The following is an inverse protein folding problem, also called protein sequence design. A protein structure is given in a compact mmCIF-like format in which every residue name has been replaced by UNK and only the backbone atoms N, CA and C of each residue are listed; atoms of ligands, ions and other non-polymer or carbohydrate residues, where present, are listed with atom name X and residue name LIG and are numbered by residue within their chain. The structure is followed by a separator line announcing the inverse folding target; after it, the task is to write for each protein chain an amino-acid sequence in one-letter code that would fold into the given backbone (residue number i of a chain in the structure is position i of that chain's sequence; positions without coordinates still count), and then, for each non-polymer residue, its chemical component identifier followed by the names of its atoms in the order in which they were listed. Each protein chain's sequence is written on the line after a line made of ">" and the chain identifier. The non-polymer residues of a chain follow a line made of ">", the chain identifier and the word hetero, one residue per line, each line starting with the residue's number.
data_IF_727363261367
#
_entry.id   IF_727363261367
#
_cell.length_a   1.000
_cell.length_b   1.000
_cell.length_c   1.000
_cell.angle_alpha   90.00
_cell.angle_beta   90.00
_cell.angle_gamma   90.00
#
_symmetry.space_group_name_H-M   'P 1'
#
loop_
_entity.id
_entity.type
_entity.pdbx_description
1 polymer ?
#
# COMPACT_ATOMS: atom_id res chain seq x y z
N UNK A 1 -37.63 23.81 23.46
CA UNK A 1 -36.81 24.44 22.64
C UNK A 1 -36.82 23.65 20.81
N UNK A 2 -37.57 24.01 20.38
CA UNK A 2 -37.55 23.57 19.16
C UNK A 2 -36.06 23.34 18.20
N UNK A 3 -35.35 22.40 18.67
CA UNK A 3 -34.03 21.86 17.56
C UNK A 3 -34.41 22.38 16.06
N UNK A 4 -34.14 23.04 15.77
CA UNK A 4 -34.39 23.27 13.91
C UNK A 4 -33.34 21.88 12.95
N UNK A 5 -34.05 21.00 12.64
CA UNK A 5 -33.48 20.17 11.78
C UNK A 5 -32.73 21.06 10.79
N UNK A 6 -31.38 20.81 10.34
CA UNK A 6 -30.90 21.48 9.28
C UNK A 6 -31.07 20.43 8.56
N UNK A 7 -31.33 20.34 7.63
CA UNK A 7 -31.09 19.41 6.27
C UNK A 7 -30.32 20.28 5.27
N UNK A 8 -29.42 18.84 4.21
CA UNK A 8 -28.71 19.15 3.36
C UNK A 8 -29.24 17.90 2.54
N UNK A 9 -29.26 18.49 0.62
CA UNK A 9 -29.14 17.39 0.09
C UNK A 9 -27.74 17.50 -0.87
N UNK A 10 -27.96 15.96 -1.41
CA UNK A 10 -26.65 15.63 -2.43
C UNK A 10 -26.62 16.29 -3.83
N UNK A 11 -25.16 17.00 -4.04
CA UNK A 11 -24.79 17.47 -5.21
C UNK A 11 -24.93 16.19 -6.14
N UNK A 12 -25.06 16.41 -7.41
CA UNK A 12 -24.99 14.97 -8.28
C UNK A 12 -23.62 14.48 -8.77
N UNK A 13 -22.91 15.35 -8.37
CA UNK A 13 -21.29 14.99 -8.54
C UNK A 13 -20.78 13.82 -7.44
N UNK A 14 -21.43 14.22 -6.08
CA UNK A 14 -21.64 13.72 -5.00
C UNK A 14 -22.06 12.15 -4.86
N UNK A 15 -23.59 12.64 -5.64
CA UNK A 15 -24.44 10.87 -5.73
C UNK A 15 -23.50 9.85 -6.30
N UNK A 16 -22.62 10.37 -7.63
CA UNK A 16 -22.18 9.54 -8.58
C UNK A 16 -21.17 8.99 -7.65
N UNK A 17 -20.40 9.60 -6.82
CA UNK A 17 -19.35 8.83 -6.00
C UNK A 17 -19.43 8.09 -5.19
N UNK A 18 -20.37 8.59 -4.31
CA UNK A 18 -21.27 8.14 -3.26
C UNK A 18 -21.69 6.27 -4.68
N UNK A 19 -22.33 6.59 -5.57
CA UNK A 19 -22.78 4.90 -6.21
C UNK A 19 -21.23 4.46 -6.77
N UNK A 20 -20.20 4.80 -7.01
CA UNK A 20 -19.01 4.38 -6.97
C UNK A 20 -17.91 3.46 -5.72
N UNK A 21 -18.09 4.47 -4.64
CA UNK A 21 -17.88 4.17 -3.60
C UNK A 21 -18.78 2.36 -3.01
N UNK A 22 -20.26 3.08 -3.07
CA UNK A 22 -20.75 1.92 -2.35
C UNK A 22 -20.59 0.25 -3.28
N UNK A 23 -19.87 0.46 -5.04
CA UNK A 23 -19.81 -0.64 -5.54
C UNK A 23 -18.09 -1.20 -4.54
N UNK A 24 -17.08 -0.11 -4.80
CA UNK A 24 -15.98 -0.58 -4.81
C UNK A 24 -15.62 -0.81 -3.06
N UNK A 25 -16.65 -0.98 -2.25
CA UNK A 25 -16.57 -0.82 -0.83
C UNK A 25 -17.51 -2.64 -0.60
N UNK A 26 -18.14 -3.09 -1.75
CA UNK A 26 -17.86 -4.35 -1.57
C UNK A 26 -19.80 -4.63 -1.18
N UNK A 27 -20.55 -3.12 -1.55
CA UNK A 27 -21.76 -3.26 -1.03
C UNK A 27 -22.47 -3.42 -2.24
N UNK A 28 -23.49 -5.34 -2.26
CA UNK A 28 -24.25 -4.92 -3.01
C UNK A 28 -25.92 -4.51 -3.62
N UNK A 29 -25.84 -3.54 -2.64
CA UNK A 29 -26.99 -2.72 -2.45
C UNK A 29 -27.26 -1.90 -1.33
N UNK A 30 -27.93 -0.77 -2.35
CA UNK A 30 -28.21 0.69 -1.05
C UNK A 30 -28.64 -0.13 -0.16
N UNK A 31 -29.72 -1.24 0.08
CA UNK A 31 -30.36 -1.80 1.17
C UNK A 31 -29.26 -2.82 2.52
N UNK A 32 -28.32 -3.18 1.56
CA UNK A 32 -27.26 -3.82 2.55
C UNK A 32 -26.71 -2.89 3.51
N UNK A 33 -26.32 -1.55 2.47
CA UNK A 33 -25.20 -0.50 2.88
C UNK A 33 -26.38 0.17 4.13
N UNK A 34 -27.65 0.55 4.47
CA UNK A 34 -28.40 0.84 5.24
C UNK A 34 -28.71 0.68 6.38
N UNK A 35 -28.30 -1.18 6.02
CA UNK A 35 -28.36 -2.23 7.18
C UNK A 35 -26.81 -1.94 8.08
N UNK A 36 -25.70 -1.97 6.75
CA UNK A 36 -24.62 -2.04 7.77
C UNK A 36 -24.31 -0.30 8.60
N UNK A 37 -24.85 0.57 8.23
CA UNK A 37 -24.44 1.97 8.57
C UNK A 37 -25.38 2.64 9.49
N UNK A 38 -26.39 1.03 10.04
CA UNK A 38 -27.73 1.41 11.22
C UNK A 38 -28.83 2.75 10.65
N UNK A 39 -28.96 2.97 9.26
CA UNK A 39 -29.49 4.31 8.64
C UNK A 39 -30.93 3.80 8.00
N UNK A 40 -31.87 4.68 8.34
CA UNK A 40 -33.36 4.13 7.95
C UNK A 40 -33.21 4.02 6.25
N UNK A 41 -33.54 2.70 5.38
CA UNK A 41 -33.51 2.45 4.07
C UNK A 41 -34.06 3.59 3.47
N UNK A 42 -34.89 4.30 3.69
CA UNK A 42 -35.45 5.45 3.21
C UNK A 42 -34.69 6.95 3.56
N UNK A 43 -33.87 7.14 3.79
CA UNK A 43 -33.29 7.95 4.36
C UNK A 43 -31.69 7.83 3.42
N UNK A 44 -31.56 6.66 3.20
CA UNK A 44 -30.35 6.14 2.22
C UNK A 44 -30.98 6.48 0.78
N UNK A 45 -32.21 5.69 0.64
CA UNK A 45 -32.62 6.16 -1.08
C UNK A 45 -33.23 7.60 -1.18
N UNK A 46 -33.69 8.68 -0.11
CA UNK A 46 -33.07 10.70 -0.45
C UNK A 46 -31.92 10.48 -0.69
N UNK A 47 -30.67 10.46 0.32
CA UNK A 47 -29.29 10.85 0.14
C UNK A 47 -29.00 10.68 -2.18
N UNK A 48 -29.21 9.04 -2.07
CA UNK A 48 -29.02 8.79 -3.64
C UNK A 48 -29.51 9.32 -4.69
N UNK A 49 -30.86 9.91 -3.93
CA UNK A 49 -31.72 10.89 -4.82
C UNK A 49 -31.78 12.29 -5.00
N UNK A 50 -30.93 12.54 -4.54
CA UNK A 50 -30.76 14.15 -4.23
C UNK A 50 -31.43 14.86 -3.66
N UNK A 51 -32.49 14.03 -2.69
CA UNK A 51 -33.24 14.66 -1.21
C UNK A 51 -32.53 15.12 -0.82
N UNK A 52 -33.44 15.68 0.61
CA UNK A 52 -32.79 16.46 1.88
C UNK A 52 -32.93 15.51 2.70
N UNK A 53 -32.18 15.45 3.08
CA UNK A 53 -31.76 14.69 4.60
C UNK A 53 -31.27 15.46 5.76
N UNK A 54 -30.79 14.82 7.16
CA UNK A 54 -31.27 15.46 8.06
C UNK A 54 -29.10 15.41 7.87
N UNK A 55 -28.42 16.74 8.13
CA UNK A 55 -27.06 16.71 8.54
C UNK A 55 -26.32 15.56 8.74
N UNK A 56 -26.56 14.96 9.98
CA UNK A 56 -26.04 14.07 10.66
C UNK A 56 -26.13 12.76 10.03
N UNK A 57 -27.10 12.78 9.60
CA UNK A 57 -27.43 10.96 8.26
C UNK A 57 -26.59 11.37 7.38
N UNK A 58 -25.96 12.86 6.67
CA UNK A 58 -25.36 13.00 5.62
C UNK A 58 -24.46 12.48 5.56
N UNK A 59 -23.81 13.13 6.91
CA UNK A 59 -22.25 12.95 7.18
C UNK A 59 -22.07 11.41 7.60
N UNK A 60 -22.91 10.58 8.20
CA UNK A 60 -22.81 9.33 8.74
C UNK A 60 -22.43 8.80 7.24
N UNK A 61 -23.43 9.35 6.21
CA UNK A 61 -23.67 8.48 5.17
C UNK A 61 -22.29 8.39 4.16
N UNK A 62 -21.49 9.53 4.24
CA UNK A 62 -20.37 10.38 3.58
C UNK A 62 -19.44 9.29 4.10
N UNK A 63 -19.65 9.31 5.72
CA UNK A 63 -18.16 9.04 6.04
C UNK A 63 -17.99 7.01 5.80
N UNK A 64 -19.44 6.40 5.97
CA UNK A 64 -19.15 4.89 5.78
C UNK A 64 -18.83 4.60 4.25
N UNK A 65 -19.08 5.85 3.12
CA UNK A 65 -18.70 6.00 2.02
C UNK A 65 -16.81 6.30 1.89
N UNK A 66 -16.72 6.84 2.64
CA UNK A 66 -15.29 7.41 2.70
C UNK A 66 -15.13 8.31 1.96
N UNK A 67 -16.54 9.30 1.90
CA UNK A 67 -16.27 10.53 0.99
C UNK A 67 -16.39 11.53 2.20
N UNK A 68 -15.60 12.82 1.36
CA UNK A 68 -15.17 14.29 2.65
C UNK A 68 -16.62 15.04 2.20
N UNK A 69 -17.44 14.93 2.90
CA UNK A 69 -18.92 15.82 2.74
C UNK A 69 -18.71 17.40 2.78
N UNK A 70 -17.62 17.40 3.26
CA UNK A 70 -17.32 19.56 3.19
C UNK A 70 -17.07 20.35 1.78
N UNK A 71 -16.66 18.89 0.90
CA UNK A 71 -16.28 19.62 -0.05
C UNK A 71 -17.59 20.14 -1.10
N UNK A 72 -18.81 19.22 -0.73
CA UNK A 72 -19.92 19.57 -1.15
C UNK A 72 -21.06 20.36 -0.91
N UNK A 73 -21.03 20.42 0.74
CA UNK A 73 -21.76 21.87 1.34
C UNK A 73 -21.24 23.32 1.17
N UNK A 74 -19.78 23.42 0.93
CA UNK A 74 -19.43 24.53 0.72
C UNK A 74 -20.28 25.45 -0.41
N UNK A 75 -21.41 24.74 -1.47
CA UNK A 75 -21.55 25.53 -2.66
C UNK A 75 -22.89 26.36 -2.90
N UNK A 76 -23.50 26.29 -1.34
CA UNK A 76 -25.20 26.89 -1.23
C UNK A 76 -24.56 28.44 -1.22
N UNK A 77 -23.61 29.43 -0.66
CA UNK A 77 -22.80 30.58 -0.53
C UNK A 77 -22.29 31.49 -1.42
N UNK A 78 -22.30 31.26 -2.74
CA UNK A 78 -21.34 31.77 -3.89
C UNK A 78 -22.34 31.26 -4.99
N UNK A 79 -23.69 31.98 -5.38
CA UNK A 79 -24.36 32.58 -6.08
C UNK A 79 -24.62 34.24 -5.97
N UNK A 80 -23.72 35.11 -6.66
CA UNK A 80 -24.25 36.53 -6.98
C UNK A 80 -22.56 37.48 -7.12
N UNK A 81 -22.49 37.01 -8.31
CA UNK A 81 -21.82 38.63 -9.29
C UNK A 81 -20.24 39.06 -8.36
N UNK A 82 -18.99 39.30 -8.70
CA UNK A 82 -18.50 40.08 -10.24
C UNK A 82 -17.27 39.01 -11.27
N UNK A 83 -17.70 39.27 -12.37
CA UNK A 83 -16.78 38.66 -13.38
C UNK A 83 -15.23 39.01 -13.07
N UNK A 84 -14.08 38.09 -13.78
CA UNK A 84 -13.15 38.86 -14.25
C UNK A 84 -12.80 37.26 -15.33
N UNK A 85 -12.69 37.07 -16.58
CA UNK A 85 -11.83 36.80 -17.84
C UNK A 85 -10.52 36.26 -17.67
N UNK A 86 -9.91 35.06 -17.68
CA UNK A 86 -9.02 35.02 -18.64
C UNK A 86 -8.99 33.64 -19.46
N UNK A 87 -8.99 33.69 -20.42
CA UNK A 87 -8.66 32.47 -21.97
C UNK A 87 -7.53 32.38 -21.37
N UNK A 88 -6.96 31.42 -22.79
CA UNK A 88 -5.79 30.70 -22.70
C UNK A 88 -5.14 29.89 -22.24
N UNK A 89 -4.46 28.49 -22.16
CA UNK A 89 -4.01 27.68 -23.69
C UNK A 89 -2.74 28.06 -23.40
N UNK A 90 -2.43 26.35 -23.39
CA UNK A 90 -0.74 25.97 -23.23
C UNK A 90 0.10 26.80 -23.87
N UNK A 91 1.19 27.24 -23.43
CA UNK A 91 2.44 27.25 -24.58
C UNK A 91 3.83 26.59 -23.80
N UNK A 92 4.38 26.07 -25.01
CA UNK A 92 5.52 25.61 -24.90
C UNK A 92 6.59 26.26 -24.18
N UNK A 93 7.97 26.02 -23.14
CA UNK A 93 9.11 27.15 -24.03
C UNK A 93 10.64 25.86 -24.18
N UNK A 94 11.14 25.38 -24.67
CA UNK A 94 12.07 24.96 -25.47
C UNK A 94 13.57 25.70 -24.81
N UNK A 95 14.32 25.46 -24.16
CA UNK A 95 15.73 25.11 -24.55
C UNK A 95 16.59 25.53 -23.30
N UNK A 96 17.62 24.17 -22.84
CA UNK A 96 18.95 24.02 -23.82
C UNK A 96 19.71 22.75 -22.64
N UNK A 97 20.67 21.69 -23.40
CA UNK A 97 21.48 21.22 -22.76
C UNK A 97 21.64 20.67 -20.86
N UNK A 98 22.83 19.36 -20.95
CA UNK A 98 23.61 18.99 -21.16
C UNK A 98 23.65 17.60 -20.50
N UNK A 99 24.62 16.44 -20.88
CA UNK A 99 24.75 15.18 -20.04
C UNK A 99 23.81 13.87 -20.46
N UNK A 100 23.96 13.15 -21.36
CA UNK A 100 23.72 11.89 -21.76
C UNK A 100 25.01 11.11 -20.95
N UNK A 101 24.83 10.52 -20.38
CA UNK A 101 25.53 9.04 -20.21
C UNK A 101 24.74 8.04 -20.33
N UNK A 102 25.12 7.44 -21.53
CA UNK A 102 24.44 6.25 -21.90
C UNK A 102 24.30 5.15 -21.00
N UNK A 103 24.19 4.56 -19.98
CA UNK A 103 24.00 3.87 -19.20
C UNK A 103 23.29 2.39 -20.11
N UNK A 104 24.20 1.31 -20.60
CA UNK A 104 24.21 0.55 -21.68
C UNK A 104 23.56 -0.86 -20.49
N UNK A 105 22.26 -0.80 -20.48
CA UNK A 105 21.65 -1.86 -19.61
C UNK A 105 21.44 -3.10 -20.28
N UNK A 106 22.22 -4.52 -20.42
CA UNK A 106 22.01 -5.40 -21.51
C UNK A 106 21.15 -6.09 -20.64
N UNK A 107 19.59 -6.23 -21.10
CA UNK A 107 18.72 -6.82 -21.04
C UNK A 107 18.97 -9.00 -21.33
N UNK A 108 18.95 -9.45 -20.24
CA UNK A 108 18.79 -10.54 -21.03
C UNK A 108 17.58 -11.76 -20.33
N UNK A 109 16.53 -11.83 -21.73
CA UNK A 109 15.07 -12.25 -21.89
C UNK A 109 15.24 -13.92 -21.60
N UNK A 110 14.74 -14.43 -20.34
CA UNK A 110 14.27 -16.24 -20.72
C UNK A 110 12.93 -16.21 -20.58
N UNK A 111 12.40 -16.97 -21.62
CA UNK A 111 11.21 -17.32 -21.85
C UNK A 111 10.49 -18.26 -20.91
N UNK A 112 9.39 -17.70 -20.21
CA UNK A 112 8.21 -19.14 -19.77
C UNK A 112 7.83 -19.90 -20.94
N UNK A 113 8.27 -20.98 -20.86
CA UNK A 113 8.07 -22.06 -22.31
C UNK A 113 6.14 -22.28 -21.88
N UNK A 114 5.85 -21.84 -20.87
CA UNK A 114 4.29 -22.77 -21.20
C UNK A 114 3.04 -21.83 -21.56
N UNK A 115 3.00 -20.08 -21.42
CA UNK A 115 2.18 -19.51 -22.06
C UNK A 115 2.78 -17.91 -21.89
N UNK A 116 3.34 -17.52 -23.18
CA UNK A 116 4.49 -16.36 -23.52
C UNK A 116 3.57 -15.43 -23.22
N UNK A 117 3.05 -14.64 -22.42
CA UNK A 117 2.52 -13.92 -21.96
C UNK A 117 3.64 -13.32 -20.66
N UNK A 118 4.02 -11.71 -21.34
CA UNK A 118 4.74 -10.74 -20.42
C UNK A 118 3.71 -9.55 -19.92
N UNK A 119 4.32 -9.17 -18.75
CA UNK A 119 3.54 -8.39 -17.62
C UNK A 119 4.71 -6.95 -17.88
N UNK A 120 3.59 -6.04 -17.42
CA UNK A 120 4.35 -4.74 -17.49
C UNK A 120 3.37 -3.81 -16.57
N UNK A 121 3.93 -2.68 -16.03
CA UNK A 121 3.54 -1.50 -15.41
C UNK A 121 3.48 -0.16 -16.18
N UNK A 122 2.31 0.37 -16.62
CA UNK A 122 2.30 1.87 -17.03
C UNK A 122 2.22 2.95 -15.83
N UNK A 123 2.81 4.01 -15.51
CA UNK A 123 2.74 4.82 -14.70
C UNK A 123 1.99 6.00 -15.62
N UNK A 124 0.80 6.33 -15.40
CA UNK A 124 -0.11 7.64 -15.31
C UNK A 124 0.02 8.68 -14.43
N UNK A 125 0.33 10.00 -15.10
CA UNK A 125 -0.01 11.13 -14.00
C UNK A 125 -1.61 11.07 -14.23
N UNK A 126 -2.23 11.76 -12.62
CA UNK A 126 -3.50 11.77 -12.53
C UNK A 126 -3.61 11.12 -10.96
N UNK A 127 -5.03 11.45 -10.66
CA UNK A 127 -5.64 10.98 -9.82
C UNK A 127 -6.67 9.82 -10.16
N UNK A 128 -6.20 8.33 -9.87
CA UNK A 128 -7.36 7.06 -10.01
C UNK A 128 -8.65 7.56 -9.97
N UNK A 129 -9.03 8.45 -9.55
CA UNK A 129 -10.76 8.47 -9.46
C UNK A 129 -11.22 9.44 -10.94
N UNK A 130 -10.43 9.72 -11.45
CA UNK A 130 -10.22 10.55 -13.03
C UNK A 130 -10.50 9.34 -14.03
N UNK A 131 -10.53 7.76 -13.33
CA UNK A 131 -10.26 6.64 -14.53
C UNK A 131 -11.80 6.18 -14.73
N UNK A 132 -12.61 7.14 -15.18
CA UNK A 132 -13.93 6.85 -15.32
C UNK A 132 -14.87 5.38 -16.12
N UNK A 133 -13.50 4.74 -16.80
CA UNK A 133 -13.44 2.97 -17.87
C UNK A 133 -12.32 2.49 -17.91
N UNK A 134 -12.24 1.80 -17.22
CA UNK A 134 -10.97 0.67 -17.67
C UNK A 134 -11.10 -0.04 -18.69
N UNK A 135 -11.99 -0.29 -19.25
CA UNK A 135 -12.39 -0.97 -20.55
C UNK A 135 -11.98 -0.09 -21.41
N UNK A 136 -11.79 1.22 -21.50
CA UNK A 136 -11.78 2.04 -22.58
C UNK A 136 -10.23 1.84 -22.79
N UNK A 137 -9.03 1.96 -21.15
CA UNK A 137 -8.18 2.17 -20.93
C UNK A 137 -7.58 0.69 -21.99
N UNK A 138 -7.99 -0.18 -21.65
CA UNK A 138 -7.71 -1.52 -22.16
C UNK A 138 -7.80 -1.90 -23.65
N UNK A 139 -9.07 -0.83 -24.32
CA UNK A 139 -9.27 -0.65 -25.95
C UNK A 139 -8.00 0.02 -26.18
N UNK A 140 -7.91 0.78 -25.91
CA UNK A 140 -6.89 2.02 -26.43
C UNK A 140 -5.41 1.00 -26.02
N UNK A 141 -5.23 0.49 -25.38
CA UNK A 141 -3.70 0.36 -25.39
C UNK A 141 -3.82 -1.10 -26.31
N UNK A 142 -4.61 -1.87 -26.41
CA UNK A 142 -5.11 -2.76 -27.79
C UNK A 142 -5.11 -2.23 -29.36
N UNK A 143 -5.68 -1.05 -29.18
CA UNK A 143 -5.54 -0.20 -30.81
C UNK A 143 -3.74 -0.45 -31.03
N UNK A 144 -3.26 0.02 -29.92
CA UNK A 144 -1.87 0.21 -29.96
C UNK A 144 -0.82 -0.56 -30.55
N UNK A 145 -1.16 -1.99 -29.92
CA UNK A 145 -0.29 -3.33 -29.68
C UNK A 145 -0.48 -4.25 -30.02
N UNK A 146 -1.96 -4.44 -30.31
CA UNK A 146 -2.66 -6.17 -30.43
C UNK A 146 -3.81 -6.44 -29.02
N UNK A 147 -4.32 -7.40 -29.43
CA UNK A 147 -5.74 -7.77 -28.89
C UNK A 147 -5.70 -8.25 -27.54
N UNK A 148 -3.89 -9.03 -27.31
CA UNK A 148 -3.92 -9.52 -26.21
C UNK A 148 -3.55 -8.95 -25.14
N UNK A 149 -3.18 -7.47 -25.14
CA UNK A 149 -3.42 -6.89 -23.54
C UNK A 149 -4.55 -7.00 -22.81
N UNK A 150 -4.40 -7.07 -21.60
CA UNK A 150 -5.32 -7.34 -20.44
C UNK A 150 -4.83 -5.91 -19.24
N UNK A 151 -5.86 -5.12 -18.67
CA UNK A 151 -5.55 -4.84 -17.60
C UNK A 151 -6.08 -5.56 -15.98
N UNK A 152 -5.04 -6.02 -15.12
CA UNK A 152 -4.78 -6.61 -14.21
C UNK A 152 -4.94 -6.24 -12.84
N UNK A 153 -4.71 -4.85 -12.83
CA UNK A 153 -4.89 -4.56 -11.78
C UNK A 153 -4.38 -2.28 -12.14
N UNK A 154 -5.06 -1.71 -11.26
CA UNK A 154 -5.12 -0.47 -11.19
C UNK A 154 -4.50 0.02 -9.32
N UNK A 155 -3.42 1.17 -9.35
CA UNK A 155 -3.21 1.21 -8.09
C UNK A 155 -3.47 2.85 -8.08
N UNK A 156 -3.52 3.15 -6.78
CA UNK A 156 -3.36 4.82 -6.71
C UNK A 156 -1.97 5.15 -6.43
N UNK A 157 -1.74 6.63 -6.50
CA UNK A 157 -0.93 6.85 -6.07
C UNK A 157 0.38 7.25 -7.00
N UNK A 158 -0.16 8.51 -8.08
CA UNK A 158 0.33 7.59 -9.93
C UNK A 158 -0.73 6.50 -10.29
N UNK A 159 -1.61 6.51 -11.21
CA UNK A 159 -1.98 5.81 -11.63
C UNK A 159 -1.48 4.86 -12.06
N UNK A 160 -1.00 3.85 -11.73
CA UNK A 160 -0.41 2.42 -11.96
C UNK A 160 -1.16 1.50 -12.82
N UNK A 161 -1.51 1.21 -14.06
CA UNK A 161 -1.40 0.02 -15.17
C UNK A 161 -0.82 -1.23 -14.59
N UNK A 162 -1.14 -2.12 -14.09
CA UNK A 162 -0.89 -3.29 -14.23
C UNK A 162 -1.08 -4.15 -15.80
N UNK A 163 -0.30 -4.56 -16.25
CA UNK A 163 -0.78 -5.21 -17.77
C UNK A 163 -0.26 -6.41 -18.03
N UNK A 164 -1.05 -7.53 -18.81
CA UNK A 164 -0.64 -8.89 -19.35
C UNK A 164 -0.79 -8.58 -20.39
N UNK A 165 -0.10 -9.34 -21.43
CA UNK A 165 -0.11 -9.66 -23.06
C UNK A 165 0.82 -10.43 -23.44
N UNK A 166 0.52 -10.75 -24.89
CA UNK A 166 2.12 -11.32 -25.57
C UNK A 166 2.87 -10.32 -25.53
N UNK A 167 4.22 -11.10 -25.85
CA UNK A 167 5.39 -10.48 -25.66
C UNK A 167 5.78 -9.01 -27.03
N UNK A 168 5.07 -10.01 -28.05
CA UNK A 168 4.97 -8.68 -28.99
C UNK A 168 4.16 -7.93 -28.65
N UNK A 169 3.14 -7.60 -28.30
CA UNK A 169 2.18 -6.28 -28.14
C UNK A 169 2.76 -5.75 -26.87
N UNK A 170 3.23 -6.23 -25.82
CA UNK A 170 3.73 -5.75 -24.72
C UNK A 170 5.08 -4.51 -25.29
N UNK A 171 6.10 -5.54 -25.71
CA UNK A 171 7.19 -5.05 -26.69
C UNK A 171 6.96 -3.46 -27.51
N UNK A 172 5.76 -3.40 -28.40
CA UNK A 172 5.06 -2.75 -29.09
C UNK A 172 4.73 -1.42 -28.13
N UNK A 173 4.14 -1.65 -26.62
CA UNK A 173 3.85 -0.70 -26.15
C UNK A 173 5.06 0.36 -25.49
N UNK A 174 6.10 -0.65 -25.32
CA UNK A 174 7.32 -0.27 -24.48
C UNK A 174 7.95 0.72 -25.72
N UNK A 175 8.13 0.18 -27.39
CA UNK A 175 8.63 0.81 -28.13
C UNK A 175 7.62 2.62 -28.61
N UNK A 176 6.83 2.03 -28.23
CA UNK A 176 5.80 3.38 -28.36
C UNK A 176 5.62 4.59 -27.18
N UNK A 177 6.13 4.22 -26.35
CA UNK A 177 6.02 4.80 -25.50
C UNK A 177 7.81 5.49 -25.43
N UNK A 178 8.68 4.52 -25.65
CA UNK A 178 10.00 4.94 -25.40
C UNK A 178 10.34 5.86 -26.66
N UNK A 179 9.75 5.81 -27.45
CA UNK A 179 9.79 6.61 -29.13
C UNK A 179 9.08 8.05 -28.86
N UNK A 180 8.49 8.27 -27.28
CA UNK A 180 7.58 9.16 -27.31
C UNK A 180 6.25 9.28 -28.34
N UNK A 181 5.64 8.15 -28.99
CA UNK A 181 4.98 8.51 -29.56
C UNK A 181 3.60 8.01 -29.41
N UNK A 182 3.47 7.01 -28.35
CA UNK A 182 2.85 7.38 -27.31
C UNK A 182 2.75 8.06 -25.96
N UNK A 183 2.38 9.27 -25.97
CA UNK A 183 2.57 10.17 -24.95
C UNK A 183 1.52 10.19 -23.80
N UNK A 184 0.47 9.57 -24.08
CA UNK A 184 -1.23 10.04 -23.57
C UNK A 184 -1.79 8.77 -23.76
N UNK A 185 -2.76 8.41 -22.40
CA UNK A 185 -3.73 7.31 -22.44
C UNK A 185 -4.93 7.68 -21.80
N UNK A 186 -5.95 8.08 -22.79
CA UNK A 186 -7.53 8.57 -22.46
C UNK A 186 -7.02 9.62 -21.78
N UNK A 187 -6.28 10.77 -22.25
CA UNK A 187 -6.27 12.12 -21.89
C UNK A 187 -5.04 11.75 -19.89
N UNK A 188 -4.62 11.20 -19.97
CA UNK A 188 -3.20 10.71 -18.83
C UNK A 188 -2.11 10.97 -19.57
N UNK A 189 -1.49 11.56 -18.74
CA UNK A 189 -0.04 11.51 -19.65
C UNK A 189 0.84 10.04 -19.21
N UNK A 190 1.11 10.02 -19.62
CA UNK A 190 2.32 8.17 -19.89
C UNK A 190 3.84 8.41 -18.97
N UNK A 191 4.47 8.35 -17.66
CA UNK A 191 5.38 8.52 -17.21
C UNK A 191 6.67 7.84 -17.37
N UNK A 192 6.04 6.40 -17.26
CA UNK A 192 6.91 5.42 -17.37
C UNK A 192 6.26 4.42 -18.30
N UNK A 193 7.07 2.78 -18.85
CA UNK A 193 6.87 1.77 -18.46
C UNK A 193 7.54 1.18 -18.27
N UNK A 194 7.73 -0.01 -17.44
CA UNK A 194 8.41 -1.01 -16.67
C UNK A 194 8.21 -3.04 -17.19
N UNK A 195 8.87 -3.11 -17.86
CA UNK A 195 8.97 -4.60 -17.79
C UNK A 195 8.99 -5.57 -16.48
N UNK A 196 8.06 -6.57 -16.24
CA UNK A 196 8.02 -7.15 -15.35
C UNK A 196 9.27 -8.04 -15.42
N UNK A 197 10.23 -8.50 -15.23
CA UNK A 197 10.65 -9.53 -15.38
C UNK A 197 10.34 -11.02 -14.53
N UNK A 198 9.79 -11.96 -15.68
CA UNK A 198 9.19 -13.05 -15.47
C UNK A 198 9.54 -14.05 -14.48
N UNK A 199 11.36 -13.97 -13.54
CA UNK A 199 11.92 -14.22 -12.70
C UNK A 199 10.91 -13.94 -11.00
N UNK A 200 10.13 -13.19 -11.28
CA UNK A 200 9.30 -13.42 -10.20
C UNK A 200 8.23 -14.77 -10.21
N UNK A 201 8.76 -15.71 -10.54
CA UNK A 201 8.31 -16.48 -10.53
C UNK A 201 6.69 -16.99 -9.72
N UNK A 202 5.88 -16.68 -9.97
CA UNK A 202 4.56 -17.19 -9.42
C UNK A 202 4.31 -17.90 -7.96
N UNK A 203 5.50 -18.73 -7.84
CA UNK A 203 5.74 -19.38 -6.68
C UNK A 203 6.32 -18.77 -5.45
N UNK A 204 7.00 -17.89 -5.82
CA UNK A 204 7.96 -16.79 -4.46
C UNK A 204 7.14 -15.77 -4.07
N UNK A 205 5.92 -14.93 -4.80
CA UNK A 205 5.62 -13.95 -3.95
C UNK A 205 4.18 -14.26 -3.00
N UNK A 206 3.58 -15.86 -3.23
CA UNK A 206 2.85 -16.25 -2.49
C UNK A 206 3.69 -16.92 -1.28
N UNK A 207 4.49 -17.37 -1.43
CA UNK A 207 5.52 -17.54 -0.56
C UNK A 207 6.81 -16.98 0.92
N UNK A 208 6.47 -15.46 0.23
CA UNK A 208 6.98 -14.55 1.39
C UNK A 208 5.82 -13.35 2.34
N UNK A 209 4.62 -14.44 2.08
CA UNK A 209 3.85 -13.63 3.02
C UNK A 209 3.94 -14.69 4.48
N UNK A 210 4.43 -13.67 5.37
CA UNK A 210 4.68 -14.45 6.25
C UNK A 210 3.59 -14.33 7.55
N UNK A 211 3.02 -15.59 7.52
CA UNK A 211 1.87 -15.83 8.65
C UNK A 211 2.27 -15.91 10.21
N UNK A 212 2.13 -14.13 10.58
CA UNK A 212 1.87 -14.71 12.25
C UNK A 212 1.44 -15.03 12.81
N UNK A 213 0.14 -15.80 12.59
CA UNK A 213 -1.08 -16.12 12.96
C UNK A 213 -0.31 -17.38 13.24
N UNK A 214 -1.41 -17.84 14.64
CA UNK A 214 -0.94 -19.25 15.13
C UNK A 214 0.27 -18.82 16.39
N UNK A 215 0.85 -19.80 16.98
CA UNK A 215 2.50 -20.40 17.57
C UNK A 215 3.08 -20.02 16.34
N UNK A 216 4.55 -19.53 17.16
CA UNK A 216 5.47 -19.17 16.24
C UNK A 216 6.08 -19.98 15.96
N UNK A 217 6.08 -21.26 15.52
CA UNK A 217 6.41 -22.40 14.98
C UNK A 217 7.21 -22.00 14.01
N UNK A 218 8.95 -22.67 13.90
CA UNK A 218 9.80 -21.68 13.20
C UNK A 218 9.31 -23.15 11.94
N UNK A 219 8.41 -23.78 11.85
CA UNK A 219 7.94 -24.63 10.47
C UNK A 219 7.16 -23.55 9.70
N UNK A 220 6.44 -23.15 10.35
CA UNK A 220 5.61 -21.77 9.98
C UNK A 220 5.97 -20.72 8.98
N UNK A 221 7.56 -20.51 9.05
CA UNK A 221 8.44 -19.29 8.80
C UNK A 221 8.88 -19.59 7.54
N UNK A 222 9.52 -18.83 7.00
CA UNK A 222 10.52 -19.50 5.62
C UNK A 222 11.75 -19.84 6.34
N UNK A 223 12.93 -20.26 5.27
CA UNK A 223 14.26 -20.10 5.40
C UNK A 223 14.97 -19.01 6.29
N UNK A 224 15.76 -19.06 7.25
CA UNK A 224 16.61 -18.19 8.10
C UNK A 224 15.80 -17.49 9.05
N UNK A 225 14.71 -17.87 9.21
CA UNK A 225 13.71 -17.53 10.61
C UNK A 225 14.14 -18.72 11.98
N UNK A 226 14.02 -18.60 12.70
CA UNK A 226 14.55 -19.03 14.11
C UNK A 226 14.42 -18.07 15.24
N UNK A 227 14.44 -19.07 16.52
CA UNK A 227 14.52 -18.76 17.58
C UNK A 227 15.69 -17.56 17.99
N UNK A 228 15.16 -16.53 18.25
CA UNK A 228 16.15 -15.22 18.90
C UNK A 228 16.97 -15.38 19.19
N UNK A 229 17.22 -16.22 20.12
CA UNK A 229 17.93 -16.89 21.51
C UNK A 229 19.22 -17.66 20.76
N UNK A 230 18.92 -18.18 19.47
CA UNK A 230 20.39 -19.01 18.42
C UNK A 230 21.01 -18.39 18.19
N UNK A 231 20.60 -16.70 17.77
CA UNK A 231 21.14 -16.15 17.06
C UNK A 231 22.59 -14.58 17.81
N UNK A 232 21.85 -15.09 19.32
CA UNK A 232 23.08 -14.34 20.26
C UNK A 232 23.85 -14.81 20.66
N UNK A 233 25.64 -15.03 20.43
CA UNK A 233 26.44 -15.64 20.60
C UNK A 233 26.65 -16.07 21.81
N UNK A 234 26.62 -17.21 22.45
CA UNK A 234 26.69 -17.31 23.94
C UNK A 234 28.01 -17.03 24.65
N UNK A 235 29.04 -16.86 23.92
CA UNK A 235 30.66 -17.22 24.18
C UNK A 235 30.70 -15.68 25.96
N UNK A 236 29.97 -14.90 26.20
CA UNK A 236 30.03 -13.65 26.00
C UNK A 236 28.85 -13.49 27.84
N UNK A 237 28.09 -14.32 27.87
CA UNK A 237 26.87 -14.07 28.47
C UNK A 237 26.73 -14.63 30.02
N UNK A 238 28.16 -14.88 30.21
CA UNK A 238 28.58 -15.50 32.32
C UNK A 238 28.22 -13.58 33.26
N UNK A 239 28.23 -12.15 32.27
CA UNK A 239 27.63 -11.38 32.89
C UNK A 239 26.45 -10.65 32.59
N UNK A 240 25.88 -11.43 31.58
CA UNK A 240 24.50 -10.59 31.14
C UNK A 240 23.51 -11.67 31.45
N UNK A 241 23.76 -12.79 32.05
CA UNK A 241 22.27 -13.60 32.86
C UNK A 241 21.95 -13.17 34.02
N UNK A 242 22.73 -12.50 34.39
CA UNK A 242 22.07 -11.28 35.56
C UNK A 242 20.88 -10.41 35.25
N UNK A 243 20.80 -9.74 33.64
CA UNK A 243 19.86 -9.19 33.63
C UNK A 243 18.48 -10.01 32.68
N UNK A 244 18.61 -10.70 31.92
CA UNK A 244 17.75 -11.64 31.31
C UNK A 244 16.64 -12.39 32.23
N UNK A 245 17.32 -12.75 33.57
CA UNK A 245 16.72 -13.88 34.53
C UNK A 245 15.76 -12.96 35.55
N UNK A 246 15.57 -11.33 35.72
CA UNK A 246 14.40 -11.25 36.39
C UNK A 246 12.81 -10.83 36.18
N UNK A 247 12.32 -11.01 34.78
CA UNK A 247 11.08 -10.98 34.48
C UNK A 247 11.05 -11.78 33.85
N UNK A 248 9.54 -12.71 34.06
CA UNK A 248 8.71 -13.10 33.36
C UNK A 248 8.52 -14.34 32.52
N UNK A 249 7.45 -16.30 33.18
CA UNK A 249 7.31 -16.95 32.62
C UNK A 249 8.41 -17.49 30.97
N UNK A 250 8.47 -18.74 30.97
CA UNK A 250 8.63 -19.73 29.81
C UNK A 250 7.58 -19.56 28.60
N UNK A 251 6.63 -19.07 28.78
CA UNK A 251 5.46 -18.68 28.23
C UNK A 251 5.29 -17.30 26.90
N UNK A 252 6.68 -16.74 26.97
CA UNK A 252 6.64 -15.59 26.32
C UNK A 252 8.03 -16.12 25.10
N UNK A 253 8.77 -17.23 25.29
CA UNK A 253 9.32 -17.54 24.19
C UNK A 253 7.96 -18.00 23.10
N UNK A 254 7.24 -18.35 23.34
CA UNK A 254 6.65 -18.98 22.12
C UNK A 254 5.79 -18.28 20.95
N UNK A 255 5.82 -16.62 21.35
CA UNK A 255 5.46 -15.78 20.41
C UNK A 255 6.39 -14.58 19.76
N UNK A 256 7.67 -15.33 19.83
CA UNK A 256 9.01 -14.49 19.21
C UNK A 256 9.76 -15.25 18.05
N UNK A 257 10.14 -14.67 16.91
CA UNK A 257 11.21 -15.18 16.33
C UNK A 257 11.76 -14.14 15.51
N UNK A 258 12.99 -14.75 15.17
CA UNK A 258 13.88 -13.67 14.29
C UNK A 258 14.69 -14.13 13.63
N UNK A 259 14.93 -13.59 12.65
CA UNK A 259 16.05 -13.64 11.64
C UNK A 259 17.53 -12.36 11.40
N UNK A 260 18.28 -13.25 10.59
CA UNK A 260 19.59 -12.17 10.47
C UNK A 260 19.43 -12.05 9.13
N UNK A 261 19.77 -10.39 9.29
CA UNK A 261 19.97 -9.76 8.07
C UNK A 261 21.66 -9.10 8.24
N UNK A 262 22.28 -9.90 7.22
CA UNK A 262 23.42 -9.14 6.80
C UNK A 262 23.50 -7.57 6.04
N UNK A 263 24.45 -6.91 6.37
CA UNK A 263 24.59 -5.70 5.46
C UNK A 263 25.78 -5.53 5.09
N UNK A 264 26.09 -4.94 4.11
CA UNK A 264 27.45 -5.34 3.65
C UNK A 264 28.03 -4.07 4.10
N UNK A 265 27.81 -2.92 4.39
CA UNK A 265 28.28 -1.62 5.25
C UNK A 265 28.56 -1.96 6.41
N UNK A 266 28.33 -2.87 7.19
CA UNK A 266 28.80 -3.51 8.45
C UNK A 266 28.99 -4.59 8.93
N UNK A 267 30.38 -4.71 9.59
CA UNK A 267 31.21 -6.20 9.75
C UNK A 267 30.32 -7.32 10.85
N UNK A 268 29.37 -6.25 11.39
CA UNK A 268 28.09 -7.54 12.20
C UNK A 268 26.73 -7.19 11.69
N UNK A 269 26.54 -8.45 11.50
CA UNK A 269 25.05 -8.98 11.30
C UNK A 269 23.93 -8.31 12.14
N UNK A 270 22.79 -7.97 11.63
CA UNK A 270 21.76 -7.56 12.68
C UNK A 270 20.71 -8.62 12.90
N UNK A 271 20.06 -8.82 13.94
CA UNK A 271 19.10 -9.40 14.22
C UNK A 271 17.79 -8.81 14.20
N UNK A 272 16.74 -9.24 13.56
CA UNK A 272 15.35 -8.74 13.13
C UNK A 272 14.66 -9.85 14.25
N UNK A 273 14.17 -9.26 15.43
CA UNK A 273 12.87 -9.87 16.13
C UNK A 273 11.47 -9.68 16.14
N UNK A 274 10.71 -10.24 15.94
CA UNK A 274 9.13 -9.75 15.61
C UNK A 274 8.70 -10.77 16.89
N UNK A 275 7.59 -10.12 18.10
CA UNK A 275 6.88 -10.48 19.26
C UNK A 275 5.52 -10.19 18.80
N UNK A 276 4.57 -10.95 18.73
CA UNK A 276 3.08 -11.26 19.07
C UNK A 276 2.83 -11.15 20.32
N UNK A 277 2.14 -10.40 20.67
CA UNK A 277 1.56 -10.33 22.01
C UNK A 277 -0.36 -10.07 21.95
N UNK A 278 -1.07 -10.66 22.74
CA UNK A 278 -2.06 -11.12 22.54
C UNK A 278 -2.54 -10.11 23.70
N UNK A 279 -3.96 -9.26 23.52
CA UNK A 279 -4.31 -7.93 24.43
C UNK A 279 -5.44 -8.52 25.09
N UNK A 280 -5.38 -9.17 26.36
CA UNK A 280 -7.06 -10.04 26.46
C UNK A 280 -7.84 -8.80 26.24
N UNK A 281 -7.79 -7.99 26.70
CA UNK A 281 -9.11 -6.60 26.32
C UNK A 281 -9.49 -6.74 24.94
N UNK A 282 -8.68 -7.28 24.13
CA UNK A 282 -8.67 -6.69 22.39
C UNK A 282 -9.16 -7.91 21.89
N UNK A 283 -8.97 -9.22 22.61
CA UNK A 283 -9.79 -10.59 21.95
C UNK A 283 -10.60 -10.41 21.32
N UNK A 284 -11.79 -9.29 21.35
CA UNK A 284 -13.13 -8.98 21.33
C UNK A 284 -13.13 -8.68 19.47
N UNK A 285 -11.85 -7.72 19.81
CA UNK A 285 -11.81 -6.69 18.29
C UNK A 285 -10.67 -7.33 16.95
N UNK A 286 -10.03 -8.68 17.28
CA UNK A 286 -8.92 -9.11 16.46
C UNK A 286 -8.18 -8.20 16.07
N UNK A 287 -7.78 -7.63 17.54
CA UNK A 287 -6.60 -6.76 16.90
C UNK A 287 -5.33 -7.21 17.73
N UNK A 288 -4.11 -7.53 17.41
CA UNK A 288 -2.81 -7.86 17.59
C UNK A 288 -1.93 -7.04 17.99
N UNK A 289 -1.08 -6.91 19.02
CA UNK A 289 0.07 -6.07 19.55
C UNK A 289 1.37 -6.64 19.20
N UNK A 290 2.18 -5.94 17.76
CA UNK A 290 3.55 -6.47 17.67
C UNK A 290 4.56 -5.63 17.66
N UNK A 291 5.61 -6.11 17.73
CA UNK A 291 6.94 -5.62 18.85
C UNK A 291 7.70 -5.89 17.75
N UNK A 292 8.50 -4.76 17.07
CA UNK A 292 9.59 -5.49 16.44
C UNK A 292 10.54 -4.88 16.94
N UNK A 293 11.87 -5.82 16.75
CA UNK A 293 12.97 -5.05 17.51
C UNK A 293 14.41 -5.64 16.56
N UNK A 294 14.89 -4.50 16.23
CA UNK A 294 16.16 -4.40 15.37
C UNK A 294 17.67 -4.47 16.33
N UNK A 295 18.24 -5.25 16.58
CA UNK A 295 20.19 -5.20 17.11
C UNK A 295 20.98 -6.19 16.83
N UNK A 296 22.22 -5.82 17.02
CA UNK A 296 23.53 -6.51 16.68
C UNK A 296 23.24 -7.69 17.05
N UNK A 297 24.15 -8.82 16.33
CA UNK A 297 24.18 -9.93 17.46
C UNK A 297 25.34 -10.27 18.19
N UNK A 298 25.73 -8.56 18.37
CA UNK A 298 27.01 -8.57 19.36
C UNK A 298 26.75 -7.75 20.34
N UNK A 299 26.35 -7.72 21.07
CA UNK A 299 25.68 -7.19 21.99
C UNK A 299 26.31 -5.14 22.52
N UNK A 300 27.77 -5.31 22.26
CA UNK A 300 28.91 -4.56 23.01
C UNK A 300 28.81 -3.01 21.38
N UNK A 301 28.03 -3.90 20.27
CA UNK A 301 28.21 -2.96 18.82
C UNK A 301 27.27 -1.94 19.04
N UNK A 302 27.04 -0.66 18.40
CA UNK A 302 26.00 0.09 18.08
C UNK A 302 25.62 0.21 16.98
N UNK A 303 24.17 0.30 16.71
CA UNK A 303 23.21 0.39 15.09
C UNK A 303 23.79 1.64 14.52
N UNK A 304 23.91 1.76 13.16
CA UNK A 304 23.60 2.72 12.56
C UNK A 304 23.07 3.92 13.23
N UNK A 305 23.32 4.94 12.50
CA UNK A 305 22.54 6.31 13.25
C UNK A 305 21.51 5.85 12.20
N UNK A 306 21.36 5.97 10.88
CA UNK A 306 20.48 5.90 9.88
C UNK A 306 19.63 4.57 9.76
N UNK A 307 19.77 3.76 10.62
CA UNK A 307 19.24 2.75 10.89
C UNK A 307 17.65 3.06 10.91
N UNK A 308 16.15 2.95 10.16
CA UNK A 308 14.94 2.90 10.42
C UNK A 308 14.17 1.76 10.26
N UNK A 309 12.97 1.01 10.54
CA UNK A 309 11.77 0.83 10.67
C UNK A 309 10.73 1.38 10.13
N UNK A 310 9.86 0.83 8.97
CA UNK A 310 8.98 1.28 8.43
C UNK A 310 8.08 0.30 8.77
N UNK A 311 6.92 0.71 9.07
CA UNK A 311 5.58 -0.54 9.06
C UNK A 311 4.54 0.55 8.06
N UNK A 312 3.74 -0.20 7.25
CA UNK A 312 2.73 0.11 6.71
C UNK A 312 1.80 -0.94 5.97
N UNK A 313 0.59 -0.38 6.14
CA UNK A 313 -0.73 -1.85 5.65
C UNK A 313 -0.30 -1.52 3.55
N UNK A 314 -0.32 -2.86 3.23
CA UNK A 314 -0.29 -3.01 1.99
C UNK A 314 -0.77 -2.80 0.87
N UNK A 315 -2.89 -2.59 1.21
CA UNK A 315 -3.79 -1.81 0.60
C UNK A 315 -3.67 -0.42 0.23
N UNK A 316 -3.47 0.67 1.24
CA UNK A 316 -3.28 1.88 1.20
C UNK A 316 -2.12 2.89 1.26
N UNK A 317 -0.98 1.67 1.38
CA UNK A 317 0.81 2.17 1.70
C UNK A 317 0.42 3.23 2.90
N UNK A 318 -0.62 3.30 3.63
CA UNK A 318 -0.60 4.02 4.54
C UNK A 318 0.48 3.63 6.01
N UNK A 319 1.27 4.78 6.08
CA UNK A 319 2.28 4.14 7.47
C UNK A 319 1.78 4.16 9.06
N UNK A 320 1.77 3.15 9.50
CA UNK A 320 1.28 2.63 10.34
C UNK A 320 2.45 3.44 11.52
N UNK A 321 3.64 2.99 11.71
CA UNK A 321 4.91 3.33 12.44
C UNK A 321 6.04 3.43 11.70
N UNK A 322 6.70 4.42 12.49
CA UNK A 322 8.11 4.32 12.07
C UNK A 322 8.78 4.86 13.10
N UNK A 323 9.67 3.68 13.24
CA UNK A 323 11.26 4.26 14.01
C UNK A 323 12.56 4.32 13.57
N UNK A 324 13.42 5.29 14.42
CA UNK A 324 14.88 5.64 13.99
C UNK A 324 14.94 4.48 14.96
N UNK A 325 16.65 4.86 14.43
CA UNK A 325 17.75 4.85 15.43
C UNK A 325 18.26 5.39 16.80
N UNK A 326 17.83 5.64 18.01
CA UNK A 326 18.83 6.58 18.48
C UNK A 326 19.63 5.51 19.82
N UNK A 327 19.10 4.76 20.11
CA UNK A 327 19.94 3.72 21.09
C UNK A 327 20.73 2.49 20.63
N UNK A 328 21.30 1.94 21.31
CA UNK A 328 22.39 0.19 20.97
C UNK A 328 20.92 -0.87 20.10
N UNK A 329 19.89 -0.61 20.53
CA UNK A 329 18.35 -1.31 19.75
C UNK A 329 17.39 0.00 19.24
N UNK A 330 16.64 -0.56 18.19
CA UNK A 330 15.75 -0.19 17.64
C UNK A 330 14.53 -0.85 17.73
N UNK A 331 13.27 -0.57 18.71
CA UNK A 331 12.39 -0.68 18.84
C UNK A 331 10.80 -0.09 18.24
N UNK A 332 10.34 -0.68 17.45
CA UNK A 332 8.96 -0.20 17.23
C UNK A 332 7.37 -1.08 17.72
N UNK A 333 6.41 -0.52 17.86
CA UNK A 333 5.75 -1.49 18.55
C UNK A 333 4.08 -0.70 18.49
N UNK A 334 3.49 -1.52 17.34
CA UNK A 334 2.36 -1.22 16.85
C UNK A 334 0.97 -1.92 16.96
N UNK A 335 0.04 -1.85 16.48
CA UNK A 335 -1.71 -2.61 16.91
C UNK A 335 -1.87 -2.80 15.12
N UNK A 336 -2.29 -4.26 15.13
CA UNK A 336 -2.87 -4.36 13.71
C UNK A 336 -3.92 -5.56 13.84
N UNK A 337 -4.97 -5.38 13.05
CA UNK A 337 -6.35 -6.03 12.86
C UNK A 337 -5.69 -7.36 12.00
N UNK A 338 -6.35 -8.72 12.70
CA UNK A 338 -6.37 -9.93 11.97
C UNK A 338 -6.59 -9.88 10.51
N UNK A 339 -6.03 -10.76 9.18
CA UNK A 339 -6.25 -10.57 8.32
C UNK A 339 -5.77 -9.64 7.64
N UNK A 340 -5.35 -8.43 7.73
CA UNK A 340 -4.68 -7.13 7.49
C UNK A 340 -3.23 -7.40 6.83
N UNK A 341 -2.59 -7.48 5.58
CA UNK A 341 -1.88 -7.35 5.30
C UNK A 341 -0.85 -6.22 5.85
N UNK A 342 0.40 -6.47 5.82
CA UNK A 342 1.31 -5.11 6.15
C UNK A 342 2.69 -5.60 5.90
N UNK A 343 3.63 -4.38 5.43
CA UNK A 343 4.62 -4.57 4.97
C UNK A 343 5.87 -4.12 6.35
N UNK A 344 6.68 -4.70 6.50
CA UNK A 344 7.76 -4.40 7.22
C UNK A 344 9.30 -4.53 6.60
N UNK A 345 9.55 -2.91 6.27
CA UNK A 345 10.81 -2.73 5.71
C UNK A 345 11.73 -1.89 6.58
N UNK A 346 12.77 -2.44 6.42
CA UNK A 346 14.21 -2.13 7.06
C UNK A 346 14.99 -1.47 6.26
N UNK A 347 15.53 -0.18 6.48
CA UNK A 347 16.60 0.52 5.61
C UNK A 347 17.51 0.90 6.81
N UNK A 348 18.62 1.23 5.36
CA UNK A 348 19.87 2.28 5.93
C UNK A 348 19.64 3.07 5.19
N UNK A 349 19.43 4.60 5.85
CA UNK A 349 19.36 5.81 5.14
C UNK A 349 18.33 5.43 4.55
N UNK A 350 18.84 5.62 2.26
CA UNK A 350 17.28 5.26 1.75
C UNK A 350 17.38 3.76 0.99
N UNK A 351 18.32 2.81 1.11
CA UNK A 351 18.81 1.62 0.65
C UNK A 351 17.62 0.63 1.74
N UNK A 352 16.79 -0.20 1.11
CA UNK A 352 16.13 -1.02 1.59
C UNK A 352 16.86 -2.30 1.97
N UNK A 353 17.22 -3.00 3.21
CA UNK A 353 17.97 -3.70 3.74
C UNK A 353 17.49 -5.06 3.80
N UNK A 354 15.95 -5.27 3.67
CA UNK A 354 15.48 -5.97 4.05
C UNK A 354 13.52 -5.55 4.33
N UNK A 355 12.80 -6.52 3.29
CA UNK A 355 11.15 -5.91 3.02
C UNK A 355 10.37 -7.29 3.23
N UNK A 356 9.93 -7.46 4.36
CA UNK A 356 8.57 -8.88 3.90
C UNK A 356 6.91 -8.16 3.74
N UNK A 357 6.54 -9.06 3.82
CA UNK A 357 4.85 -9.04 3.50
C UNK A 357 4.28 -9.66 4.52
N UNK A 358 3.55 -9.37 5.57
CA UNK A 358 3.34 -9.85 7.00
C UNK A 358 1.96 -9.83 6.99
N UNK A 359 0.95 -11.11 7.93
CA UNK A 359 -0.27 -11.21 7.89
C UNK A 359 -0.76 -11.96 9.26
N UNK A 360 -1.61 -11.47 10.16
CA UNK A 360 -1.77 -11.98 11.20
C UNK A 360 -3.51 -13.24 11.34
#
# INVERSE_FOLDING_TARGET
>A
MIKKRITVAAAPELIKQAESSLIRLGFESKSNFAKFTLISRSTVTKFFQGQSIQIDSFKTICAALNLNWQDFVATKEKESVVTSTIKYCCTSATNHEEGIMQTLHRQITVIDIQNQTKKAIITLEGDINCVDNVKLLQTILREYSGDTITIIDIKSGSIKLFIEGSQADIERIVNLIQAKTLTELNGFPIQSIQMLDTDESRDNQRNNIISLSGKFDRRNFPVGWDIPGKFINKKNTQKQQSLLFQTRSRDNEENEIGKIINISEINTPLLLKIKKEEIEETKVDGLYSITLQVSTTNAEDKLPENLKILVFYEASGEMIDEKKTGKKTLRSSFMIESQVPFYIEIKLGEETIEKGLYVL
#
